data_IF_734402088524
#
_entry.id   IF_734402088524
#
_cell.length_a   1.000
_cell.length_b   1.000
_cell.length_c   1.000
_cell.angle_alpha   90.00
_cell.angle_beta   90.00
_cell.angle_gamma   90.00
#
_symmetry.space_group_name_H-M   'P 1'
#
loop_
_entity.id
_entity.type
_entity.pdbx_description
1 polymer ?
#
# COMPACT_ATOMS: atom_id res chain seq x y z
N UNK A 1 -15.19 -35.37 -62.90
CA UNK A 1 -15.16 -35.84 -61.71
C UNK A 1 -14.48 -34.62 -60.91
N UNK A 2 -14.61 -34.63 -59.70
CA UNK A 2 -15.85 -33.54 -59.23
C UNK A 2 -14.59 -33.62 -57.51
N UNK A 3 -14.73 -31.76 -57.10
CA UNK A 3 -15.16 -31.13 -55.54
C UNK A 3 -14.04 -31.85 -54.42
N UNK A 4 -12.93 -31.32 -53.52
CA UNK A 4 -12.83 -31.08 -52.18
C UNK A 4 -12.44 -30.35 -52.01
N UNK A 5 -13.51 -28.75 -52.04
CA UNK A 5 -13.74 -28.13 -50.69
C UNK A 5 -12.48 -27.80 -49.48
N UNK A 6 -12.08 -26.83 -49.15
CA UNK A 6 -12.09 -26.45 -47.84
C UNK A 6 -13.20 -26.64 -47.27
N UNK A 7 -12.74 -27.33 -45.46
CA UNK A 7 -13.51 -26.70 -44.36
C UNK A 7 -12.52 -25.88 -43.48
N UNK A 8 -13.02 -24.72 -43.51
CA UNK A 8 -13.51 -23.60 -42.26
C UNK A 8 -14.27 -24.37 -41.46
N UNK A 9 -13.87 -25.27 -40.60
CA UNK A 9 -14.50 -25.38 -38.81
C UNK A 9 -13.53 -26.28 -38.38
N UNK A 10 -12.46 -25.25 -37.38
CA UNK A 10 -12.55 -25.90 -35.99
C UNK A 10 -12.35 -24.85 -34.89
N UNK A 11 -13.47 -23.75 -34.71
CA UNK A 11 -13.59 -23.39 -33.44
C UNK A 11 -14.35 -24.37 -32.71
N UNK A 12 -13.72 -25.25 -31.79
CA UNK A 12 -13.89 -25.02 -30.61
C UNK A 12 -13.13 -26.58 -30.10
N UNK A 13 -12.17 -26.18 -29.38
CA UNK A 13 -11.58 -26.38 -28.12
C UNK A 13 -10.20 -25.86 -27.48
N UNK A 14 -9.77 -25.64 -26.26
CA UNK A 14 -8.98 -25.37 -25.78
C UNK A 14 -8.21 -24.42 -25.70
N UNK A 15 -8.82 -23.31 -25.22
CA UNK A 15 -8.41 -22.43 -24.19
C UNK A 15 -8.28 -23.17 -22.84
N UNK A 16 -6.99 -23.32 -22.47
CA UNK A 16 -6.37 -23.31 -21.03
C UNK A 16 -5.23 -24.32 -21.33
N UNK A 17 -4.30 -23.59 -21.12
CA UNK A 17 -2.90 -24.06 -20.63
C UNK A 17 -1.62 -22.66 -21.10
N UNK A 18 -2.10 -21.97 -19.99
CA UNK A 18 -0.99 -20.70 -20.15
C UNK A 18 -0.40 -21.10 -18.49
N UNK A 19 0.73 -22.15 -18.21
CA UNK A 19 2.22 -22.26 -17.71
C UNK A 19 2.77 -20.94 -17.46
N UNK A 20 2.49 -19.99 -16.44
CA UNK A 20 3.40 -19.04 -16.40
C UNK A 20 4.14 -19.29 -15.31
N UNK A 21 5.86 -20.13 -16.20
CA UNK A 21 7.09 -20.61 -15.36
C UNK A 21 7.65 -19.13 -15.13
N UNK A 22 7.49 -19.02 -13.99
CA UNK A 22 8.53 -17.75 -13.70
C UNK A 22 9.92 -18.40 -13.37
N UNK A 23 10.91 -17.62 -14.32
CA UNK A 23 12.13 -17.81 -14.47
C UNK A 23 12.43 -17.52 -12.81
N UNK A 24 13.12 -18.72 -12.37
CA UNK A 24 13.79 -18.43 -10.23
C UNK A 24 14.93 -17.77 -11.16
N UNK A 25 15.02 -16.53 -11.03
CA UNK A 25 16.09 -15.91 -10.69
C UNK A 25 16.63 -16.18 -9.71
N UNK A 26 17.85 -16.86 -9.53
CA UNK A 26 19.22 -17.46 -8.31
C UNK A 26 19.13 -15.85 -7.36
N UNK A 27 18.00 -15.20 -6.62
CA UNK A 27 18.06 -14.49 -6.01
C UNK A 27 19.10 -14.80 -4.54
N UNK A 28 20.20 -14.18 -4.81
CA UNK A 28 21.16 -14.05 -3.49
C UNK A 28 20.45 -13.25 -2.64
N UNK A 29 20.33 -14.17 -1.15
CA UNK A 29 19.28 -13.54 -0.07
C UNK A 29 19.86 -12.42 0.72
N UNK A 30 20.75 -11.53 0.31
CA UNK A 30 21.72 -10.37 1.04
C UNK A 30 20.55 -8.95 0.94
N UNK A 31 20.49 -8.49 2.13
CA UNK A 31 19.89 -7.15 2.31
C UNK A 31 20.50 -5.96 1.42
N UNK A 32 19.74 -5.43 0.71
CA UNK A 32 20.27 -4.71 -0.29
C UNK A 32 21.21 -3.50 0.05
N UNK A 33 22.30 -3.08 -0.18
CA UNK A 33 22.96 -1.81 0.35
C UNK A 33 21.98 -0.72 0.15
N UNK A 34 22.10 0.16 0.69
CA UNK A 34 21.01 1.15 0.70
C UNK A 34 21.93 2.30 0.48
N UNK A 35 22.40 2.20 -1.11
CA UNK A 35 23.48 3.55 -1.12
C UNK A 35 22.67 4.46 -2.25
N UNK A 36 23.20 5.88 -2.72
CA UNK A 36 22.54 6.81 -3.48
C UNK A 36 22.23 6.14 -4.72
N UNK A 37 22.70 5.12 -5.52
CA UNK A 37 21.48 4.50 -6.85
C UNK A 37 20.76 3.75 -6.19
N UNK A 38 20.46 2.87 -4.87
CA UNK A 38 19.66 2.33 -4.89
C UNK A 38 18.47 3.08 -4.15
N UNK A 39 18.83 4.34 -3.60
CA UNK A 39 17.58 5.43 -3.78
C UNK A 39 17.11 5.99 -4.50
N UNK A 40 18.07 6.26 -5.55
CA UNK A 40 17.26 6.60 -6.78
C UNK A 40 16.35 5.90 -7.30
N UNK A 41 17.18 4.16 -7.36
CA UNK A 41 16.12 3.56 -7.90
C UNK A 41 14.91 3.58 -7.02
N UNK A 42 14.46 3.61 -5.61
CA UNK A 42 13.47 3.75 -5.09
C UNK A 42 12.43 4.66 -5.47
N UNK A 43 13.29 6.18 -5.61
CA UNK A 43 12.28 7.05 -5.76
C UNK A 43 11.87 6.92 -7.84
N UNK A 44 12.42 6.49 -8.37
CA UNK A 44 11.98 5.76 -9.47
C UNK A 44 10.78 5.01 -9.61
N UNK A 45 10.89 3.42 -8.94
CA UNK A 45 9.63 3.02 -8.45
C UNK A 45 8.96 3.50 -8.05
N UNK A 46 8.81 4.82 -7.15
CA UNK A 46 7.90 5.30 -6.33
C UNK A 46 6.89 6.07 -7.64
N UNK A 47 7.78 6.85 -8.45
CA UNK A 47 6.52 7.60 -9.39
C UNK A 47 6.26 6.48 -10.60
N UNK A 48 6.57 5.57 -10.97
CA UNK A 48 5.84 4.42 -11.74
C UNK A 48 4.68 4.06 -10.75
N UNK A 49 5.14 3.70 -9.48
CA UNK A 49 3.78 3.23 -8.68
C UNK A 49 2.73 4.39 -8.63
N UNK A 50 2.97 5.81 -8.72
CA UNK A 50 2.03 6.62 -8.84
C UNK A 50 1.33 6.47 -10.06
N UNK A 51 1.82 6.57 -11.20
CA UNK A 51 1.47 6.11 -12.47
C UNK A 51 0.44 5.42 -12.72
N UNK A 52 1.23 4.14 -11.79
CA UNK A 52 0.02 2.58 -12.15
C UNK A 52 -1.41 2.55 -10.96
N UNK A 53 -1.36 3.36 -9.91
CA UNK A 53 -2.17 3.45 -8.96
C UNK A 53 -3.33 4.74 -9.36
N UNK A 54 -2.57 5.47 -10.46
CA UNK A 54 -3.96 6.28 -10.52
C UNK A 54 -4.27 5.65 -11.74
N UNK A 55 -3.48 4.94 -12.86
CA UNK A 55 -4.45 4.40 -13.84
C UNK A 55 -4.95 3.35 -13.70
N UNK A 56 -4.87 2.69 -13.20
CA UNK A 56 -5.48 1.01 -12.87
C UNK A 56 -6.50 1.14 -11.57
N UNK A 57 -6.67 2.40 -11.00
CA UNK A 57 -7.64 2.64 -9.69
C UNK A 57 -7.64 1.53 -8.67
N UNK A 58 -5.76 1.14 -8.52
CA UNK A 58 -5.63 -0.08 -7.19
C UNK A 58 -4.94 0.21 -6.23
N UNK A 59 -5.26 1.09 -5.81
CA UNK A 59 -4.61 1.98 -4.46
C UNK A 59 -5.46 0.94 -2.96
N UNK A 60 -6.65 0.61 -3.32
CA UNK A 60 -6.88 -0.31 -2.12
C UNK A 60 -6.40 -1.46 -2.16
N UNK A 61 -5.67 -1.85 -3.44
CA UNK A 61 -5.05 -3.34 -3.85
C UNK A 61 -4.13 -3.49 -3.23
N UNK A 62 -2.74 -2.17 -3.54
CA UNK A 62 -1.66 -2.20 -3.14
C UNK A 62 -1.43 -1.57 -1.77
N UNK A 63 -2.14 -0.75 -0.73
CA UNK A 63 -2.62 -1.18 -0.07
C UNK A 63 -2.55 -2.34 1.42
N UNK A 64 -3.84 -2.94 0.67
CA UNK A 64 -4.17 -4.62 1.22
C UNK A 64 -2.72 -5.57 0.99
N UNK A 65 -2.06 -5.47 -0.19
CA UNK A 65 -1.11 -6.25 -0.52
C UNK A 65 0.20 -5.80 0.87
N UNK A 66 0.43 -4.62 0.86
CA UNK A 66 1.63 -4.05 1.99
C UNK A 66 0.90 -4.65 3.25
N UNK A 67 0.06 -4.05 3.88
CA UNK A 67 0.12 -4.91 5.25
C UNK A 67 -0.08 -6.13 5.46
N UNK A 68 -0.80 -7.47 4.15
CA UNK A 68 -1.34 -8.68 4.48
C UNK A 68 0.28 -9.46 4.37
N UNK A 69 1.05 -8.99 3.52
CA UNK A 69 2.43 -8.76 3.90
C UNK A 69 3.44 -8.81 5.31
N UNK A 70 3.20 -7.64 5.63
CA UNK A 70 3.76 -7.17 6.91
C UNK A 70 2.94 -7.63 8.09
N UNK A 71 1.93 -8.27 8.43
CA UNK A 71 0.93 -8.97 9.37
C UNK A 71 1.38 -10.23 9.67
N UNK A 72 2.07 -10.95 8.47
CA UNK A 72 2.76 -12.11 8.46
C UNK A 72 4.00 -12.49 9.55
N UNK A 73 4.29 -11.24 10.44
CA UNK A 73 5.68 -11.10 11.41
C UNK A 73 5.09 -12.41 12.68
N UNK A 74 5.86 -12.96 12.80
CA UNK A 74 6.21 -13.83 14.00
C UNK A 74 6.83 -12.90 14.72
N UNK A 75 6.90 -12.50 15.75
CA UNK A 75 7.78 -12.16 16.89
C UNK A 75 8.56 -12.86 17.24
N UNK A 76 8.03 -14.44 18.11
CA UNK A 76 8.50 -15.21 18.49
C UNK A 76 9.60 -16.36 17.55
N UNK A 77 9.38 -16.23 16.70
CA UNK A 77 10.37 -16.96 15.95
C UNK A 77 11.46 -16.00 15.20
N UNK A 78 10.80 -14.42 15.21
CA UNK A 78 11.51 -12.99 14.68
C UNK A 78 11.74 -13.24 12.98
N UNK A 79 10.77 -13.89 12.49
CA UNK A 79 10.66 -13.83 10.81
C UNK A 79 9.38 -13.56 10.46
N UNK A 80 9.28 -13.58 8.90
CA UNK A 80 7.75 -13.24 8.20
C UNK A 80 7.69 -11.50 8.31
N UNK A 81 6.85 -11.30 8.10
CA UNK A 81 6.46 -10.14 8.34
C UNK A 81 6.38 -8.86 6.82
N UNK A 82 6.96 -8.10 6.97
CA UNK A 82 7.40 -7.05 5.21
C UNK A 82 8.67 -7.75 4.54
N UNK A 83 8.67 -8.79 4.46
CA UNK A 83 9.79 -9.32 3.77
C UNK A 83 9.37 -9.84 2.18
N UNK A 84 8.58 -9.56 1.45
CA UNK A 84 8.17 -9.66 -0.11
C UNK A 84 7.43 -11.43 0.28
N UNK A 85 7.50 -12.28 1.04
CA UNK A 85 6.93 -13.71 1.24
C UNK A 85 5.27 -13.73 1.04
N UNK A 86 4.48 -13.17 1.03
CA UNK A 86 3.48 -13.38 0.05
C UNK A 86 3.53 -13.61 -1.09
N UNK A 87 4.40 -13.09 -1.78
CA UNK A 87 4.13 -13.53 -3.84
C UNK A 87 4.78 -15.12 -4.01
N UNK A 88 4.64 -16.22 -2.73
CA UNK A 88 4.88 -17.22 -2.90
C UNK A 88 3.46 -17.77 -2.99
N UNK A 89 3.17 -18.88 -4.28
CA UNK A 89 1.99 -19.10 -4.72
C UNK A 89 1.25 -20.07 -3.34
N UNK A 90 1.78 -20.81 -2.70
CA UNK A 90 1.43 -21.34 -1.41
C UNK A 90 0.75 -20.13 -0.08
N UNK A 91 1.38 -19.02 -0.47
CA UNK A 91 0.95 -17.72 0.60
C UNK A 91 -0.28 -17.00 -0.42
N UNK A 92 -0.43 -16.32 -1.44
CA UNK A 92 -0.91 -15.32 -2.02
C UNK A 92 -2.29 -15.92 -2.19
N UNK A 93 -2.65 -17.47 -2.76
CA UNK A 93 -3.52 -18.26 -2.67
C UNK A 93 -4.26 -18.56 -1.37
N UNK A 94 -4.09 -18.05 -0.47
CA UNK A 94 -4.90 -18.46 0.45
C UNK A 94 -5.48 -17.64 1.10
N UNK A 95 -6.44 -17.77 1.47
CA UNK A 95 -8.03 -17.59 1.59
C UNK A 95 -7.77 -15.85 2.12
N UNK A 96 -7.03 -16.23 3.13
CA UNK A 96 -7.13 -14.31 3.20
C UNK A 96 -6.64 -13.56 2.81
N UNK A 97 -5.83 -13.72 1.76
CA UNK A 97 -5.15 -12.85 0.62
C UNK A 97 -5.46 -12.89 -0.40
N UNK A 98 -7.04 -13.61 -0.53
CA UNK A 98 -7.77 -13.27 -2.30
C UNK A 98 -7.82 -12.62 -2.41
N UNK A 99 -7.24 -11.98 -3.57
CA UNK A 99 -7.40 -11.50 -4.88
C UNK A 99 -6.08 -10.30 -4.71
N UNK A 100 -5.21 -10.85 -4.05
CA UNK A 100 -3.86 -10.30 -4.31
C UNK A 100 -3.11 -10.70 -5.36
N UNK A 101 -3.56 -11.55 -5.98
CA UNK A 101 -2.34 -12.10 -7.31
C UNK A 101 -2.67 -10.72 -8.37
N UNK A 102 -3.75 -10.23 -8.32
CA UNK A 102 -3.34 -9.01 -9.36
C UNK A 102 -2.80 -7.57 -8.31
N UNK A 103 -2.42 -7.91 -7.62
CA UNK A 103 -1.70 -6.59 -6.86
C UNK A 103 -0.42 -7.63 -7.34
N UNK A 104 0.28 -8.68 -6.83
CA UNK A 104 1.25 -9.19 -6.97
C UNK A 104 1.79 -8.93 -8.75
N UNK A 105 0.45 -9.28 -9.83
CA UNK A 105 0.38 -9.16 -11.30
C UNK A 105 1.64 -7.56 -11.80
N UNK A 106 1.04 -6.86 -10.97
CA UNK A 106 1.46 -5.24 -10.86
C UNK A 106 2.54 -4.66 -10.98
N UNK A 107 2.84 -5.74 -9.39
CA UNK A 107 4.34 -5.40 -8.81
C UNK A 107 5.34 -6.41 -9.76
N UNK A 108 5.20 -6.92 -10.57
CA UNK A 108 6.13 -7.99 -11.33
C UNK A 108 6.26 -7.09 -12.13
N UNK A 109 5.30 -6.54 -13.09
CA UNK A 109 6.14 -5.76 -14.05
C UNK A 109 6.71 -4.24 -13.56
N UNK A 110 6.36 -4.30 -12.18
CA UNK A 110 7.30 -2.52 -11.83
C UNK A 110 8.53 -3.53 -11.24
N UNK A 111 8.59 -4.43 -10.74
CA UNK A 111 10.11 -5.46 -10.37
C UNK A 111 10.70 -5.49 -11.87
N UNK A 112 10.24 -5.87 -12.97
CA UNK A 112 10.74 -6.09 -14.56
C UNK A 112 11.57 -4.31 -14.68
N UNK A 113 10.89 -3.50 -14.37
CA UNK A 113 11.43 -1.88 -14.82
C UNK A 113 12.43 -1.45 -13.91
N UNK A 114 12.48 -2.25 -12.58
CA UNK A 114 13.33 -1.78 -11.36
C UNK A 114 13.73 -2.98 -10.92
N UNK A 115 14.68 -4.07 -11.51
CA UNK A 115 15.45 -5.17 -10.67
C UNK A 115 16.38 -5.23 -9.71
N UNK A 116 16.88 -3.76 -9.07
CA UNK A 116 17.72 -3.73 -8.17
C UNK A 116 16.81 -3.70 -6.85
N UNK A 117 15.39 -3.25 -6.65
CA UNK A 117 14.89 -3.20 -6.01
C UNK A 117 14.54 -4.73 -5.54
N UNK A 118 14.10 -4.80 -3.56
CA UNK A 118 13.69 -6.01 -3.36
C UNK A 118 12.05 -5.93 -3.84
N UNK A 119 11.91 -7.11 -3.67
CA UNK A 119 10.16 -7.38 -3.77
C UNK A 119 9.25 -6.65 -2.36
N UNK A 120 10.25 -6.89 -1.34
CA UNK A 120 10.16 -6.80 -0.19
C UNK A 120 9.65 -4.87 0.36
N UNK A 121 10.76 -4.33 -0.06
CA UNK A 121 11.12 -2.65 -0.20
C UNK A 121 9.60 -2.76 -1.45
N UNK A 122 9.74 -3.11 -2.50
CA UNK A 122 8.62 -2.52 -3.58
C UNK A 122 7.06 -2.54 -3.14
N UNK A 123 6.70 -3.98 -2.19
CA UNK A 123 5.30 -3.88 -1.73
C UNK A 123 5.53 -2.83 -0.57
N UNK A 124 5.99 -2.66 0.55
CA UNK A 124 5.42 -1.44 1.56
C UNK A 124 5.55 -0.39 0.90
N UNK A 125 6.66 0.26 -0.36
CA UNK A 125 6.41 0.91 -1.22
C UNK A 125 5.12 1.38 -1.91
N UNK A 126 4.48 0.22 -2.21
CA UNK A 126 3.37 0.34 -3.06
C UNK A 126 2.14 0.90 -1.94
N UNK A 127 2.74 0.17 -0.77
CA UNK A 127 1.27 0.56 0.18
C UNK A 127 1.24 1.97 1.04
N UNK A 128 2.54 2.55 1.14
CA UNK A 128 2.78 4.23 1.20
C UNK A 128 2.46 4.94 0.27
N UNK A 129 2.82 4.43 -1.14
CA UNK A 129 2.44 5.71 -2.21
C UNK A 129 0.85 5.40 -2.22
N UNK A 130 -0.24 4.08 -2.27
CA UNK A 130 -1.25 4.16 -2.11
C UNK A 130 -2.07 5.03 -1.39
N UNK A 131 -0.78 5.07 -0.21
CA UNK A 131 -2.07 6.48 0.75
C UNK A 131 -1.87 7.38 0.12
N UNK A 132 -0.48 7.85 0.10
CA UNK A 132 -0.51 9.51 -0.52
C UNK A 132 -1.19 9.13 -1.92
N UNK A 133 -1.35 9.19 -2.81
CA UNK A 133 -1.79 9.25 -4.42
C UNK A 133 -3.33 9.59 -4.04
N UNK A 134 -3.80 8.84 -2.47
CA UNK A 134 -5.83 8.77 -2.47
C UNK A 134 -5.84 9.66 -1.17
N UNK A 135 -5.05 10.89 -1.24
CA UNK A 135 -4.62 11.60 -0.15
C UNK A 135 -4.34 11.68 1.38
N UNK A 136 -4.37 10.57 1.40
CA UNK A 136 -3.79 10.01 3.03
C UNK A 136 -2.26 10.75 3.50
N UNK A 137 -2.25 10.61 4.79
CA UNK A 137 -0.91 11.33 5.24
C UNK A 137 0.50 10.74 5.08
N UNK A 138 1.02 11.42 5.19
CA UNK A 138 2.74 11.14 4.98
C UNK A 138 3.28 10.05 5.65
N UNK A 139 3.76 8.92 5.38
CA UNK A 139 4.15 8.20 5.79
C UNK A 139 5.63 7.50 5.66
N UNK A 140 6.75 7.72 6.40
CA UNK A 140 8.16 7.63 5.90
C UNK A 140 8.39 6.11 5.90
N UNK A 141 9.44 6.39 4.66
CA UNK A 141 9.58 5.20 3.80
C UNK A 141 11.38 4.67 3.92
N UNK A 142 11.62 3.44 4.89
CA UNK A 142 13.30 3.15 4.63
C UNK A 142 13.13 2.23 4.13
N UNK A 143 13.85 2.04 3.34
CA UNK A 143 14.31 0.92 2.04
C UNK A 143 15.42 0.38 2.74
N UNK A 144 15.71 -0.82 2.42
CA UNK A 144 16.97 -1.92 3.07
C UNK A 144 16.37 -3.70 3.25
N UNK A 145 14.66 -3.51 2.84
CA UNK A 145 14.63 -5.12 3.06
C UNK A 145 15.04 -5.97 2.17
N UNK A 146 15.27 -7.14 3.22
CA UNK A 146 15.75 -8.18 2.28
C UNK A 146 14.43 -8.75 1.93
N UNK A 147 14.64 -9.61 0.70
CA UNK A 147 13.49 -10.95 0.33
C UNK A 147 13.64 -11.86 0.82
N UNK A 148 12.60 -12.50 1.83
CA UNK A 148 12.44 -13.88 2.09
C UNK A 148 12.78 -15.13 0.81
N UNK A 149 13.28 -15.84 1.24
CA UNK A 149 13.25 -16.58 0.53
C UNK A 149 12.41 -18.11 1.14
N UNK A 150 11.12 -17.83 1.63
CA UNK A 150 10.76 -18.90 2.35
C UNK A 150 9.55 -18.84 2.56
N UNK A 151 7.93 -19.45 2.05
CA UNK A 151 6.94 -18.74 2.56
C UNK A 151 6.94 -18.43 4.41
N UNK A 152 5.87 -17.43 4.52
CA UNK A 152 5.49 -17.62 6.39
C UNK A 152 4.51 -18.97 6.98
N UNK A 153 4.81 -18.82 7.97
CA UNK A 153 4.34 -19.83 8.76
C UNK A 153 2.20 -19.49 8.50
N UNK A 154 1.23 -20.57 8.48
CA UNK A 154 0.16 -20.40 8.35
C UNK A 154 -0.19 -19.68 9.75
N UNK A 155 -1.49 -19.27 9.77
CA UNK A 155 -2.27 -18.92 10.89
C UNK A 155 -1.84 -17.81 11.53
N UNK A 156 -1.15 -17.09 11.11
CA UNK A 156 0.26 -15.45 11.41
C UNK A 156 -1.05 -14.57 11.64
N UNK A 157 -1.90 -14.29 10.31
CA UNK A 157 -3.19 -13.57 10.47
C UNK A 157 -4.09 -13.46 10.90
N UNK A 158 -5.15 -12.27 11.27
CA UNK A 158 -6.10 -12.72 12.29
C UNK A 158 -7.57 -13.42 11.49
N UNK A 159 -8.01 -14.19 12.01
CA UNK A 159 -9.49 -14.69 12.14
C UNK A 159 -10.70 -14.04 12.43
N UNK A 160 -11.05 -13.40 11.24
CA UNK A 160 -12.41 -12.34 11.24
C UNK A 160 -13.46 -13.51 12.40
N UNK A 161 -13.69 -14.30 11.89
CA UNK A 161 -14.28 -15.53 12.86
C UNK A 161 -14.00 -15.85 14.19
N UNK A 162 -13.15 -15.42 14.82
CA UNK A 162 -12.91 -15.64 16.18
C UNK A 162 -13.00 -14.14 16.96
N UNK A 163 -13.46 -13.65 16.71
CA UNK A 163 -14.10 -12.20 17.57
C UNK A 163 -12.51 -11.33 18.24
N UNK A 164 -12.77 -10.36 18.67
CA UNK A 164 -12.01 -9.03 19.05
C UNK A 164 -10.68 -9.51 19.85
N UNK A 165 -10.85 -10.78 20.52
CA UNK A 165 -9.71 -11.06 21.53
C UNK A 165 -8.67 -11.51 20.47
N UNK A 166 -9.31 -12.63 19.94
CA UNK A 166 -8.26 -13.47 18.90
C UNK A 166 -7.34 -12.04 18.02
N UNK A 167 -8.22 -11.57 17.13
CA UNK A 167 -7.47 -9.91 16.77
C UNK A 167 -6.16 -9.44 17.77
N UNK A 168 -6.61 -9.10 18.84
CA UNK A 168 -5.83 -8.30 19.69
C UNK A 168 -4.39 -9.27 20.14
N UNK A 169 -4.74 -10.35 20.08
CA UNK A 169 -3.80 -11.82 20.41
C UNK A 169 -2.89 -11.46 19.37
N UNK A 170 -3.00 -11.70 18.28
CA UNK A 170 -1.97 -11.71 17.14
C UNK A 170 -1.37 -10.57 16.32
N UNK A 171 -2.37 -9.68 17.32
CA UNK A 171 -1.08 -7.89 16.98
C UNK A 171 -0.56 -7.86 18.31
N UNK A 172 -0.72 -8.15 19.14
CA UNK A 172 0.31 -8.20 20.65
C UNK A 172 0.88 -8.42 20.64
N UNK A 173 1.22 -9.91 20.04
CA UNK A 173 2.42 -10.82 20.05
C UNK A 173 3.60 -9.69 19.31
N UNK A 174 2.80 -8.71 18.34
CA UNK A 174 3.95 -7.85 17.36
C UNK A 174 4.00 -6.65 17.33
N UNK A 175 3.57 -6.29 19.03
CA UNK A 175 3.75 -5.30 19.67
C UNK A 175 2.82 -4.04 19.06
N UNK A 176 1.97 -4.41 18.26
CA UNK A 176 0.77 -3.74 17.22
C UNK A 176 -0.59 -3.17 18.51
N UNK A 177 -0.46 -1.87 19.26
CA UNK A 177 -1.56 -2.07 20.14
C UNK A 177 -2.78 -1.81 19.88
N UNK A 178 -3.68 -2.01 20.79
CA UNK A 178 -5.31 -1.08 20.40
C UNK A 178 -5.32 -0.33 19.57
N UNK A 179 -4.66 1.26 19.80
CA UNK A 179 -4.79 2.20 19.06
C UNK A 179 -4.04 1.49 17.27
N UNK A 180 -3.11 1.09 17.47
CA UNK A 180 -2.81 0.91 16.48
C UNK A 180 -3.48 -0.41 15.48
N UNK A 181 -4.42 -1.16 16.03
CA UNK A 181 -4.96 -2.09 15.12
C UNK A 181 -6.46 -0.88 14.80
N UNK A 182 -6.91 0.01 15.42
CA UNK A 182 -7.82 0.53 15.06
C UNK A 182 -7.21 1.56 14.36
N UNK A 183 -6.27 2.32 13.87
CA UNK A 183 -5.94 3.15 12.89
C UNK A 183 -5.36 2.49 12.08
N UNK A 184 -4.58 1.19 11.94
CA UNK A 184 -4.63 0.24 10.76
C UNK A 184 -6.32 0.07 10.13
N UNK A 185 -6.61 -0.62 10.57
CA UNK A 185 -8.46 -0.73 10.13
C UNK A 185 -9.26 0.29 9.54
N UNK A 186 -8.64 1.45 9.73
CA UNK A 186 -9.45 2.73 8.96
C UNK A 186 -8.64 2.53 7.20
N UNK A 187 -7.50 2.04 6.90
CA UNK A 187 -7.27 1.78 5.58
C UNK A 187 -7.96 1.34 4.50
N UNK A 188 -9.19 0.50 5.06
CA UNK A 188 -10.35 0.05 4.46
C UNK A 188 -10.99 1.54 4.37
N UNK A 189 -10.99 2.51 4.06
CA UNK A 189 -11.46 3.52 3.87
C UNK A 189 -10.95 3.43 2.54
N UNK A 190 -10.15 2.88 1.97
CA UNK A 190 -10.22 2.69 0.57
C UNK A 190 -10.79 1.45 0.18
N UNK A 191 -11.40 1.12 -0.96
CA UNK A 191 -12.37 0.12 -0.85
C UNK A 191 -13.59 -0.34 -0.67
N UNK A 192 -13.66 0.37 0.48
CA UNK A 192 -15.28 -0.21 1.25
C UNK A 192 -15.80 1.56 1.60
N UNK A 193 -15.62 2.54 1.78
CA UNK A 193 -15.78 3.74 2.29
C UNK A 193 -16.57 3.73 0.73
N UNK A 194 -17.31 5.02 0.53
CA UNK A 194 -18.54 5.76 -0.33
C UNK A 194 -17.61 6.12 -1.35
N UNK A 195 -16.08 6.70 -1.19
CA UNK A 195 -15.18 7.03 -2.37
C UNK A 195 -13.97 5.98 -1.83
N UNK A 196 -13.88 4.87 -2.81
CA UNK A 196 -13.22 3.87 -2.78
C UNK A 196 -11.30 4.10 -3.14
N UNK A 197 -11.65 5.33 -3.97
CA UNK A 197 -10.25 5.81 -3.96
C UNK A 197 -9.34 7.18 -3.34
N UNK A 198 -10.48 7.35 -2.24
CA UNK A 198 -9.99 8.44 -1.29
C UNK A 198 -9.93 8.08 0.37
N UNK A 199 -8.47 8.65 0.55
CA UNK A 199 -8.28 8.22 2.12
C UNK A 199 -8.39 9.15 2.89
N UNK A 200 -9.50 8.66 3.37
CA UNK A 200 -10.10 9.89 4.39
C UNK A 200 -10.88 9.42 5.59
N UNK A 201 -11.39 9.62 6.90
CA UNK A 201 -11.65 9.39 7.97
C UNK A 201 -13.53 8.57 7.49
N UNK A 202 -14.02 8.50 6.76
CA UNK A 202 -15.22 8.17 5.98
C UNK A 202 -15.62 6.92 6.90
N UNK A 203 -15.04 5.61 7.22
CA UNK A 203 -14.78 4.46 7.48
C UNK A 203 -15.37 4.30 8.66
N UNK A 204 -14.65 5.12 9.81
CA UNK A 204 -15.09 5.47 11.12
C UNK A 204 -16.62 5.94 11.43
N UNK A 205 -17.11 6.80 10.28
CA UNK A 205 -17.95 8.01 10.46
C UNK A 205 -19.70 6.51 9.90
N UNK A 206 -19.07 5.82 8.89
CA UNK A 206 -20.10 5.19 8.29
C UNK A 206 -19.76 3.44 9.11
N UNK A 207 -18.85 3.44 9.72
CA UNK A 207 -19.19 2.00 10.87
C UNK A 207 -20.22 2.95 12.28
N UNK A 208 -19.87 3.77 12.45
CA UNK A 208 -20.95 4.58 14.00
C UNK A 208 -22.36 4.29 13.39
N UNK A 209 -22.02 4.89 11.95
CA UNK A 209 -23.62 4.98 11.45
C UNK A 209 -24.70 3.80 11.45
N UNK A 210 -23.55 2.64 10.97
CA UNK A 210 -24.41 1.93 10.48
C UNK A 210 -23.91 0.29 11.57
N UNK A 211 -23.73 0.69 12.72
CA UNK A 211 -23.86 -0.19 14.10
C UNK A 211 -24.89 -1.08 14.22
N UNK A 212 -26.52 -0.83 13.81
CA UNK A 212 -27.25 -1.33 13.90
C UNK A 212 -27.55 -2.37 12.84
N UNK A 213 -26.77 -2.33 11.58
CA UNK A 213 -26.97 -3.23 10.79
C UNK A 213 -25.97 -4.90 10.75
N UNK A 214 -24.81 -4.82 11.64
CA UNK A 214 -24.54 -5.69 11.86
C UNK A 214 -23.01 -6.11 10.91
N UNK A 215 -21.89 -5.36 10.72
CA UNK A 215 -21.19 -5.26 9.67
C UNK A 215 -20.11 -6.36 10.03
N UNK A 216 -19.37 -6.85 9.52
CA UNK A 216 -17.89 -7.94 9.66
C UNK A 216 -17.33 -6.76 10.52
N UNK A 217 -17.03 -5.69 10.18
CA UNK A 217 -15.87 -5.08 11.47
C UNK A 217 -16.93 -4.29 12.71
N UNK A 218 -17.95 -5.29 13.11
CA UNK A 218 -18.63 -4.60 14.32
C UNK A 218 -17.89 -4.88 15.56
N UNK A 219 -16.99 -5.86 15.40
CA UNK A 219 -15.76 -6.11 16.57
C UNK A 219 -15.08 -4.98 16.93
N UNK A 220 -14.99 -3.94 16.54
CA UNK A 220 -14.39 -2.58 16.50
C UNK A 220 -15.05 -1.93 17.18
N UNK A 221 -16.48 -1.95 17.76
CA UNK A 221 -17.38 -1.41 18.10
C UNK A 221 -17.83 -2.21 19.37
N UNK A 222 -17.85 -3.25 19.77
CA UNK A 222 -17.61 -4.20 20.76
C UNK A 222 -16.73 -3.88 21.89
N UNK A 223 -15.76 -3.67 21.48
CA UNK A 223 -14.56 -3.64 22.44
C UNK A 223 -14.56 -2.40 23.15
N UNK A 224 -14.61 -1.74 24.10
CA UNK A 224 -14.81 -0.25 24.84
C UNK A 224 -13.66 0.75 24.13
N UNK A 225 -12.50 0.23 24.07
CA UNK A 225 -11.21 0.14 24.24
C UNK A 225 -10.98 0.81 22.79
N UNK A 226 -11.24 -0.02 21.89
CA UNK A 226 -11.56 0.00 20.12
C UNK A 226 -12.49 1.18 19.57
N UNK A 227 -13.84 0.83 20.58
CA UNK A 227 -14.93 2.49 20.14
C UNK A 227 -14.32 3.65 20.80
N UNK A 228 -13.84 3.55 21.76
CA UNK A 228 -13.31 4.99 21.58
C UNK A 228 -12.50 5.84 20.83
N UNK A 229 -11.57 4.70 20.48
CA UNK A 229 -10.32 5.26 19.12
C UNK A 229 -11.27 5.21 17.58
N UNK A 230 -12.49 4.59 17.38
CA UNK A 230 -13.19 4.80 16.28
C UNK A 230 -14.40 6.04 16.65
N UNK A 231 -14.62 6.36 17.56
CA UNK A 231 -15.37 7.60 17.43
C UNK A 231 -14.12 8.09 17.62
N UNK A 232 -13.14 8.50 17.94
CA UNK A 232 -11.77 9.95 17.96
C UNK A 232 -11.57 10.21 16.39
N UNK A 233 -11.50 9.00 15.70
CA UNK A 233 -11.10 9.10 14.40
C UNK A 233 -12.11 9.74 13.52
N UNK A 234 -13.39 8.92 13.72
CA UNK A 234 -14.68 9.51 13.24
C UNK A 234 -15.19 11.08 13.22
N UNK A 235 -14.34 11.69 14.58
CA UNK A 235 -14.78 12.85 14.53
C UNK A 235 -13.06 14.13 14.63
N UNK A 236 -11.99 13.23 14.22
CA UNK A 236 -11.44 14.00 14.24
C UNK A 236 -10.32 12.94 13.32
N UNK A 237 -10.12 13.37 11.76
CA UNK A 237 -9.29 12.97 10.91
C UNK A 237 -8.05 13.14 10.80
N UNK A 238 -7.52 14.78 11.42
CA UNK A 238 -6.30 14.64 11.52
C UNK A 238 -5.49 14.48 12.97
N UNK A 239 -6.23 13.73 13.63
CA UNK A 239 -6.09 12.66 14.84
C UNK A 239 -5.75 10.93 13.92
N UNK A 240 -6.72 10.98 13.37
CA UNK A 240 -6.28 9.22 12.36
C UNK A 240 -5.29 9.51 11.75
N UNK A 241 -5.42 10.60 10.77
CA UNK A 241 -4.41 10.60 10.07
C UNK A 241 -2.76 10.72 11.08
N UNK A 242 -2.07 11.31 11.84
CA UNK A 242 -1.05 11.08 12.53
C UNK A 242 -0.99 9.70 13.20
N UNK A 243 -2.23 9.27 13.62
CA UNK A 243 -1.54 7.75 14.41
C UNK A 243 -1.89 6.73 12.96
N UNK A 244 -2.52 6.35 11.94
CA UNK A 244 -2.55 5.70 11.25
C UNK A 244 -1.24 5.72 10.60
N UNK A 245 -0.12 7.08 10.51
CA UNK A 245 0.88 6.96 9.83
C UNK A 245 2.02 6.63 10.67
N UNK A 246 1.73 6.84 12.12
CA UNK A 246 2.78 5.92 12.84
C UNK A 246 2.52 4.76 13.01
N UNK A 247 1.43 4.34 12.89
CA UNK A 247 0.97 2.56 12.87
C UNK A 247 1.31 1.97 11.71
N UNK A 248 0.99 2.60 10.61
CA UNK A 248 1.74 2.01 9.28
C UNK A 248 3.18 1.40 9.33
N UNK A 249 3.56 2.83 9.77
CA UNK A 249 5.48 2.65 9.79
C UNK A 249 5.79 1.71 11.00
N UNK A 250 5.20 2.04 11.95
CA UNK A 250 5.14 0.51 12.73
C UNK A 250 5.00 -0.99 12.22
N UNK A 251 4.04 -0.90 11.68
CA UNK A 251 3.97 -2.32 10.93
C UNK A 251 5.17 -2.45 10.08
N UNK A 252 4.95 -1.88 9.00
CA UNK A 252 5.75 -1.63 7.77
C UNK A 252 7.39 -2.02 8.10
N UNK A 253 8.18 -1.67 9.51
CA UNK A 253 9.42 -1.96 9.76
C UNK A 253 9.39 -3.61 10.42
N UNK A 254 8.20 -4.17 10.93
CA UNK A 254 8.42 -4.97 11.86
C UNK A 254 9.37 -6.18 11.19
N UNK A 255 10.61 -6.24 11.97
CA UNK A 255 11.32 -7.69 11.70
C UNK A 255 12.61 -6.63 11.15
N UNK A 256 12.48 -5.44 10.27
CA UNK A 256 13.56 -4.47 9.57
C UNK A 256 14.35 -3.83 10.83
N UNK A 257 15.59 -4.33 10.67
CA UNK A 257 16.60 -3.38 11.50
C UNK A 257 17.68 -2.93 10.01
N UNK A 258 17.15 -1.58 10.08
CA UNK A 258 18.05 -0.20 9.84
C UNK A 258 19.48 -0.61 10.22
N UNK A 259 20.80 -1.31 9.36
CA UNK A 259 22.08 -1.12 9.35
C UNK A 259 22.07 0.14 9.29
N UNK A 260 22.10 1.13 10.14
CA UNK A 260 22.45 2.50 9.73
C UNK A 260 24.26 2.80 10.07
N UNK A 261 24.43 2.31 8.22
CA UNK A 261 26.05 2.71 8.21
C UNK A 261 26.28 3.99 8.26
N UNK A 262 25.54 5.13 8.34
CA UNK A 262 25.52 6.79 8.48
C UNK A 262 24.89 7.43 9.98
N UNK A 263 25.49 7.86 10.28
CA UNK A 263 25.28 8.64 11.41
C UNK A 263 24.24 9.78 11.24
N UNK A 264 23.34 9.85 12.03
CA UNK A 264 22.49 10.64 12.33
C UNK A 264 22.24 12.43 11.76
N UNK A 265 23.25 12.54 11.46
CA UNK A 265 23.46 14.15 11.42
C UNK A 265 23.78 14.55 9.76
N UNK A 266 23.14 13.74 8.77
CA UNK A 266 22.96 13.71 7.08
C UNK A 266 21.56 13.86 7.09
N UNK A 267 20.50 13.01 7.64
CA UNK A 267 18.81 13.22 6.73
C UNK A 267 18.31 14.86 7.12
N UNK A 268 19.05 15.90 7.47
CA UNK A 268 18.21 16.98 8.03
C UNK A 268 18.23 17.90 6.61
N UNK A 269 18.84 17.57 5.51
CA UNK A 269 18.75 18.51 4.68
C UNK A 269 17.69 18.37 2.66
N UNK A 270 17.53 17.74 2.88
CA UNK A 270 16.53 16.83 1.84
C UNK A 270 14.96 17.38 1.16
N UNK A 271 14.44 18.18 2.82
CA UNK A 271 12.96 18.42 2.43
C UNK A 271 12.66 19.66 1.77
N UNK A 272 13.67 20.86 2.59
CA UNK A 272 13.46 22.49 1.93
C UNK A 272 13.72 22.89 0.37
N UNK A 273 14.21 21.70 -0.47
CA UNK A 273 14.15 22.75 -1.62
C UNK A 273 12.88 22.21 -2.88
N UNK A 274 12.41 20.94 -2.12
CA UNK A 274 11.35 20.92 -3.28
C UNK A 274 10.02 21.29 -2.97
N UNK A 275 9.90 21.83 -1.25
CA UNK A 275 8.89 23.14 -0.97
C UNK A 275 8.72 24.09 -1.35
N UNK A 276 10.24 24.65 -1.79
CA UNK A 276 10.68 26.47 -1.83
C UNK A 276 10.17 25.97 -3.73
N UNK A 277 10.55 25.07 -4.78
CA UNK A 277 10.51 25.16 -6.00
C UNK A 277 8.96 24.98 -5.79
N UNK A 278 7.92 24.08 -5.42
CA UNK A 278 6.70 23.81 -5.67
C UNK A 278 5.90 25.20 -5.53
N UNK A 279 6.30 26.21 -4.46
CA UNK A 279 5.28 27.13 -3.83
C UNK A 279 6.14 28.14 -5.11
N UNK A 280 6.74 28.07 -5.42
CA UNK A 280 7.32 29.47 -6.54
C UNK A 280 6.67 29.26 -7.80
N UNK A 281 6.25 27.91 -8.02
CA UNK A 281 5.57 27.33 -9.19
C UNK A 281 4.31 27.42 -9.12
N UNK A 282 3.30 27.87 -7.89
CA UNK A 282 2.40 27.53 -7.38
C UNK A 282 1.93 29.39 -7.99
N UNK A 283 2.82 29.68 -7.37
CA UNK A 283 3.15 31.24 -7.40
C UNK A 283 2.75 31.88 -8.65
N UNK A 284 3.62 31.47 -9.67
CA UNK A 284 4.14 31.95 -10.64
C UNK A 284 2.33 31.48 -11.51
N UNK A 285 2.17 30.71 -11.43
CA UNK A 285 0.86 29.98 -12.07
C UNK A 285 -0.31 30.78 -11.52
N UNK A 286 -0.56 31.16 -10.47
CA UNK A 286 -1.74 32.19 -9.90
C UNK A 286 -0.95 33.31 -10.67
N UNK A 287 -0.24 34.16 -10.63
CA UNK A 287 0.31 35.24 -11.38
C UNK A 287 -0.15 35.38 -12.99
N UNK A 288 0.30 34.61 -13.60
CA UNK A 288 0.09 34.45 -15.15
C UNK A 288 -1.28 34.18 -15.50
N UNK A 289 -1.89 33.53 -14.64
CA UNK A 289 -3.62 33.56 -14.83
C UNK A 289 -4.21 34.81 -14.68
N UNK A 290 -3.60 35.60 -13.27
CA UNK A 290 -4.19 36.93 -13.21
C UNK A 290 -4.14 37.56 -13.98
N UNK A 291 -2.77 38.13 -14.13
CA UNK A 291 -2.46 39.19 -15.77
C UNK A 291 -3.20 38.73 -16.48
N UNK A 292 -3.86 37.23 -17.30
CA UNK A 292 -4.32 36.87 -18.40
C UNK A 292 -5.60 37.70 -18.51
N UNK A 293 -6.18 37.35 -17.23
CA UNK A 293 -7.54 37.67 -16.29
C UNK A 293 -7.68 39.09 -16.84
N UNK A 294 -7.00 39.84 -16.19
CA UNK A 294 -6.65 41.56 -16.35
C UNK A 294 -6.68 41.73 -17.62
N UNK A 295 -5.62 41.73 -18.24
CA UNK A 295 -5.45 41.61 -19.61
C UNK A 295 -6.93 41.70 -20.61
N UNK A 296 -6.92 40.50 -20.23
CA UNK A 296 -8.70 40.25 -21.16
C UNK A 296 -9.73 40.89 -21.12
N UNK A 297 -9.87 41.24 -19.65
CA UNK A 297 -10.71 42.32 -18.96
C UNK A 297 -10.65 43.41 -19.47
N UNK A 298 -9.81 44.00 -19.54
CA UNK A 298 -9.35 45.84 -19.96
C UNK A 298 -9.50 45.61 -21.77
N UNK A 299 -8.95 44.58 -22.40
CA UNK A 299 -9.42 44.35 -23.49
C UNK A 299 -10.70 44.47 -24.56
N UNK A 300 -11.48 44.25 -23.39
CA UNK A 300 -12.95 44.26 -23.51
C UNK A 300 -14.05 45.13 -23.37
N UNK A 301 -12.80 46.13 -22.82
CA UNK A 301 -13.68 47.47 -21.74
C UNK A 301 -13.05 48.61 -23.26
N UNK A 302 -12.21 48.21 -24.14
CA UNK A 302 -11.97 49.13 -25.22
C UNK A 302 -12.63 49.08 -26.33
N UNK A 303 -14.06 48.26 -26.61
CA UNK A 303 -14.56 48.20 -27.69
C UNK A 303 -15.71 48.91 -27.95
#
# INVERSE_FOLDING_TARGET
MPNQSFPCDAIRRNLVDSDFNFPQLEIMSVAPVVDADYLKEIERARRDLRALISSKQCAPLMLRLALNDAETYDANAKRGGPDGSIRFEEVYKRKENEGLEEAIKFCEELKAKHPKITYADLYQLAGVVAVEVTGGPTIDFFPGRKDSLKPPKEGLLPDATKGVQHLKDIFYRMGISDKDIVALSGGRTLGKAKDPMKFDNTYFKELLENESKGTADKGLLEDPTFRRYVKLYADNEEAFFKDYAASHKKLSELGFTQETTVPPSKFAGVNTTVLAQGAVAVIVAAAVVFLSYYYHSHRRVKK
#
